data_IF_011626801757
#
_entry.id   IF_011626801757
#
_cell.length_a   1.000
_cell.length_b   1.000
_cell.length_c   1.000
_cell.angle_alpha   90.00
_cell.angle_beta   90.00
_cell.angle_gamma   90.00
#
_symmetry.space_group_name_H-M   'P 1'
#
loop_
_entity.id
_entity.type
_entity.pdbx_description
1 polymer ?
#
# COMPACT_ATOMS: atom_id res chain seq x y z
N UNK A 1 -11.77 0.58 4.73
CA UNK A 1 -11.15 -0.62 6.08
C UNK A 1 -10.78 0.68 7.27
N UNK A 2 -11.37 0.63 8.40
CA UNK A 2 -10.96 1.14 9.42
C UNK A 2 -10.23 0.07 10.27
N UNK A 3 -8.69 0.73 11.01
CA UNK A 3 -8.35 -0.59 11.89
C UNK A 3 -7.27 0.65 12.80
N UNK A 4 -6.79 -0.26 13.92
CA UNK A 4 -6.22 0.65 15.26
C UNK A 4 -4.70 0.67 14.77
N UNK A 5 -4.65 -0.90 14.65
CA UNK A 5 -3.09 -1.28 14.16
C UNK A 5 -3.14 -2.43 12.51
N UNK A 6 -2.16 -2.09 11.68
CA UNK A 6 -2.50 -3.43 11.33
C UNK A 6 -1.06 -4.32 10.58
N UNK A 7 -1.02 -5.50 10.88
CA UNK A 7 -0.05 -5.97 10.33
C UNK A 7 -0.01 -6.92 9.18
N UNK A 8 0.91 -6.85 7.95
CA UNK A 8 0.68 -7.57 6.66
C UNK A 8 1.69 -8.52 6.80
N UNK A 9 1.91 -9.47 6.75
CA UNK A 9 2.82 -10.32 6.48
C UNK A 9 2.51 -11.27 5.27
N UNK A 10 1.13 -11.16 4.96
CA UNK A 10 0.34 -12.23 3.29
C UNK A 10 0.49 -10.85 2.28
N UNK A 11 -0.28 -11.17 1.45
CA UNK A 11 -0.49 -10.49 0.07
C UNK A 11 -2.21 -10.26 0.32
N UNK A 12 -2.36 -8.57 0.94
CA UNK A 12 -3.72 -7.74 0.33
C UNK A 12 -3.65 -7.65 -1.23
N UNK A 13 -4.44 -8.43 -1.89
CA UNK A 13 -4.42 -7.63 -2.90
C UNK A 13 -6.36 -7.06 -3.18
N UNK A 14 -6.61 -5.84 -3.89
CA UNK A 14 -7.24 -5.49 -4.57
C UNK A 14 -7.82 -5.36 -5.48
N UNK A 15 -8.99 -6.10 -6.30
CA UNK A 15 -9.01 -6.49 -8.08
C UNK A 15 -9.65 -4.60 -8.81
N UNK A 16 -9.81 -3.81 -7.10
CA UNK A 16 -9.89 -2.20 -8.26
C UNK A 16 -9.47 -1.41 -7.24
N UNK A 17 -10.07 -0.17 -6.82
CA UNK A 17 -9.59 0.59 -5.77
C UNK A 17 -9.52 0.02 -4.14
N UNK A 18 -8.36 0.81 -3.68
CA UNK A 18 -8.31 0.19 -2.00
C UNK A 18 -7.83 1.49 -0.99
N UNK A 19 -8.93 1.46 -0.46
CA UNK A 19 -8.79 2.45 0.94
C UNK A 19 -8.29 1.66 2.00
N UNK A 20 -7.43 1.86 2.91
CA UNK A 20 -7.04 1.09 4.10
C UNK A 20 -6.39 2.76 4.88
N UNK A 21 -7.44 2.33 5.87
CA UNK A 21 -7.04 3.89 7.06
C UNK A 21 -6.99 2.86 8.37
N UNK A 22 -5.82 3.52 8.69
CA UNK A 22 -5.43 2.84 10.02
C UNK A 22 -4.88 4.40 11.25
N UNK A 23 -5.50 4.20 12.41
CA UNK A 23 -4.93 5.09 13.44
C UNK A 23 -4.22 5.55 13.73
N UNK A 24 -3.24 3.77 13.68
CA UNK A 24 -1.81 3.73 14.51
C UNK A 24 -0.88 3.25 13.20
N UNK A 25 -0.06 2.71 13.68
CA UNK A 25 0.99 2.09 12.74
C UNK A 25 0.73 1.25 11.93
N UNK A 26 0.84 0.98 10.81
CA UNK A 26 0.48 -0.15 9.51
C UNK A 26 2.37 -0.29 9.20
N UNK A 27 2.33 -1.76 9.63
CA UNK A 27 3.55 -2.86 9.50
C UNK A 27 3.32 -3.87 8.21
N UNK A 28 4.43 -3.42 7.21
CA UNK A 28 4.13 -4.23 6.41
C UNK A 28 5.17 -5.13 5.74
N UNK A 29 5.43 -6.51 5.85
CA UNK A 29 6.77 -7.22 5.40
C UNK A 29 6.09 -8.14 4.40
N UNK A 30 4.91 -8.25 4.04
CA UNK A 30 4.18 -8.86 2.47
C UNK A 30 3.61 -7.71 1.55
N UNK A 31 2.92 -8.47 1.01
CA UNK A 31 2.34 -7.54 -0.12
C UNK A 31 0.87 -6.76 -0.39
N UNK A 32 0.99 -5.33 -0.22
CA UNK A 32 -0.47 -4.65 -0.42
C UNK A 32 -0.32 -3.91 -1.33
N UNK A 33 -1.50 -4.70 -2.81
CA UNK A 33 -1.44 -3.29 -4.13
C UNK A 33 -2.87 -3.85 -4.35
N UNK A 34 -3.24 -3.20 -5.09
CA UNK A 34 -4.77 -2.75 -5.85
C UNK A 34 -4.58 -2.49 -7.24
N UNK A 35 -5.43 -3.40 -8.37
CA UNK A 35 -5.41 -3.02 -9.40
C UNK A 35 -5.90 -1.65 -10.11
N UNK A 36 -6.57 -0.98 -9.52
CA UNK A 36 -6.99 0.66 -9.37
C UNK A 36 -5.83 1.03 -8.52
N UNK A 37 -6.81 2.11 -7.57
CA UNK A 37 -5.72 3.24 -6.71
C UNK A 37 -5.65 2.36 -5.25
N UNK A 38 -4.41 2.70 -4.85
CA UNK A 38 -4.49 2.34 -3.62
C UNK A 38 -3.99 2.97 -2.80
N UNK A 39 -5.01 3.68 -1.41
CA UNK A 39 -4.66 4.93 -1.24
C UNK A 39 -5.05 4.21 0.84
N UNK A 40 -3.58 4.63 1.28
CA UNK A 40 -3.08 4.39 2.73
C UNK A 40 -3.09 5.39 3.36
N UNK A 41 -3.63 5.73 4.59
CA UNK A 41 -3.42 6.41 5.74
C UNK A 41 -3.45 6.08 7.00
N UNK A 42 -2.23 6.13 7.73
CA UNK A 42 -1.91 6.03 8.59
C UNK A 42 -1.27 6.85 9.47
N UNK A 43 -1.40 6.77 11.32
CA UNK A 43 -0.26 7.61 11.80
C UNK A 43 1.10 7.38 11.38
N UNK A 44 1.54 5.78 11.64
CA UNK A 44 2.70 5.64 10.92
C UNK A 44 3.26 4.63 9.91
N UNK A 45 3.77 4.60 8.57
CA UNK A 45 3.93 3.32 8.08
C UNK A 45 4.99 2.66 8.50
N UNK A 46 5.43 1.55 8.09
CA UNK A 46 6.86 0.72 8.49
C UNK A 46 6.37 -0.22 7.34
N UNK A 47 6.87 -0.52 6.55
CA UNK A 47 6.88 -1.20 5.21
C UNK A 47 8.14 -1.81 4.88
N UNK A 48 9.06 -2.94 5.21
CA UNK A 48 9.89 -4.03 5.93
C UNK A 48 10.77 -4.01 4.00
N UNK A 49 11.95 -4.18 4.05
CA UNK A 49 12.81 -4.44 2.64
C UNK A 49 11.81 -5.60 1.62
N UNK A 50 11.62 -6.61 1.96
CA UNK A 50 10.37 -7.78 1.41
C UNK A 50 9.38 -7.14 1.04
N UNK A 51 9.00 -6.31 1.48
CA UNK A 51 7.58 -5.85 1.29
C UNK A 51 7.15 -5.05 -0.65
N UNK A 52 5.76 -5.41 -0.68
CA UNK A 52 5.35 -4.49 -1.90
C UNK A 52 4.33 -3.75 -1.67
N UNK A 53 4.14 -2.40 -1.61
CA UNK A 53 3.32 -1.82 -1.84
C UNK A 53 3.09 -1.09 -3.14
N UNK A 54 1.43 -0.98 -3.88
CA UNK A 54 1.58 -0.82 -4.93
C UNK A 54 -0.15 -0.06 -5.27
N UNK A 55 -0.16 0.24 -6.68
CA UNK A 55 -1.62 0.57 -6.96
C UNK A 55 -1.07 0.24 -8.86
N UNK A 56 -2.42 0.17 -9.53
CA UNK A 56 -2.35 -0.56 -10.73
C UNK A 56 -1.59 -1.65 -11.02
N UNK A 57 -1.68 -2.63 -9.84
CA UNK A 57 -1.10 -4.18 -10.38
C UNK A 57 -1.65 -5.04 -10.76
N UNK A 58 -2.08 -5.83 -11.38
CA UNK A 58 -3.00 -6.85 -12.16
C UNK A 58 -2.46 -8.14 -11.45
N UNK A 59 -3.77 -8.97 -11.82
CA UNK A 59 -3.78 -10.09 -10.67
C UNK A 59 -2.70 -10.85 -11.45
N UNK A 60 -1.92 -10.55 -13.05
CA UNK A 60 -1.10 -11.59 -13.28
C UNK A 60 0.65 -10.80 -12.60
N UNK A 61 0.58 -10.07 -11.74
CA UNK A 61 1.55 -9.15 -10.83
C UNK A 61 2.16 -8.44 -11.60
N UNK A 62 1.85 -8.31 -13.23
CA UNK A 62 2.41 -6.85 -14.03
C UNK A 62 1.65 -5.60 -13.65
N UNK A 63 2.27 -4.11 -14.12
CA UNK A 63 1.75 -3.22 -13.84
C UNK A 63 0.62 -3.18 -15.35
N UNK A 64 -0.59 -2.50 -14.43
CA UNK A 64 -1.63 -2.15 -15.70
C UNK A 64 -1.38 -0.53 -16.23
N UNK A 65 -2.26 -0.04 -17.08
CA UNK A 65 -1.85 1.22 -17.14
C UNK A 65 -2.34 2.53 -16.38
N UNK A 66 -2.80 2.40 -15.52
CA UNK A 66 -2.98 3.13 -14.59
C UNK A 66 -3.08 3.07 -12.81
N UNK A 67 -3.28 3.66 -11.94
CA UNK A 67 -3.73 3.52 -10.65
C UNK A 67 -2.58 3.95 -9.91
N UNK A 68 -2.61 4.83 -9.08
CA UNK A 68 -2.19 5.55 -8.37
C UNK A 68 -2.05 5.05 -6.49
N UNK A 69 -0.56 4.94 -6.41
CA UNK A 69 -0.47 4.76 -4.97
C UNK A 69 -0.30 6.25 -4.26
N UNK A 70 -1.21 6.39 -2.96
CA UNK A 70 -1.16 7.34 -2.43
C UNK A 70 -0.94 7.11 -0.95
N UNK A 71 0.33 7.19 0.22
CA UNK A 71 0.55 7.06 1.17
C UNK A 71 0.25 8.61 1.96
N UNK A 72 -0.46 8.35 3.15
CA UNK A 72 -0.67 9.41 4.13
C UNK A 72 -0.47 9.24 5.36
N UNK A 73 1.03 10.02 6.16
CA UNK A 73 1.34 9.66 7.48
C UNK A 73 1.05 11.14 8.02
N UNK A 74 0.68 11.10 9.45
CA UNK A 74 0.67 11.81 10.43
C UNK A 74 1.98 11.53 11.19
N UNK A 75 3.06 10.58 11.54
CA UNK A 75 4.10 10.47 12.00
C UNK A 75 5.18 10.24 11.62
N UNK A 76 4.99 9.74 10.09
CA UNK A 76 6.12 9.53 9.39
C UNK A 76 5.58 7.94 8.42
N UNK A 77 6.91 7.79 7.52
CA UNK A 77 7.16 6.66 6.86
C UNK A 77 8.27 6.26 6.68
N UNK A 78 8.13 4.77 6.94
CA UNK A 78 9.29 4.27 6.30
C UNK A 78 8.97 3.17 4.93
N UNK A 79 9.41 3.33 4.03
CA UNK A 79 9.00 2.45 2.75
C UNK A 79 10.22 1.76 2.21
N UNK A 80 10.53 0.95 2.64
CA UNK A 80 12.05 0.38 2.41
C UNK A 80 11.99 -0.73 1.67
N UNK A 81 10.60 -1.15 1.57
CA UNK A 81 10.65 -2.32 0.45
C UNK A 81 10.19 -1.49 -1.20
N UNK A 82 9.56 -2.53 -1.79
CA UNK A 82 8.79 -1.88 -3.30
C UNK A 82 7.88 -1.10 -3.35
N UNK A 83 7.41 0.20 -3.44
CA UNK A 83 6.52 0.86 -4.01
C UNK A 83 6.51 1.14 -5.20
N UNK A 84 5.28 0.60 -5.88
CA UNK A 84 5.15 0.72 -7.30
C UNK A 84 3.39 1.22 -7.68
N UNK A 85 3.64 2.49 -8.58
CA UNK A 85 2.02 2.74 -9.12
C UNK A 85 2.54 2.66 -10.65
N UNK A 86 1.53 2.38 -11.30
CA UNK A 86 0.92 2.31 -12.56
C UNK A 86 1.27 3.60 -13.15
N UNK A 87 0.53 4.51 -12.21
CA UNK A 87 0.45 5.92 -12.39
C UNK A 87 1.17 6.86 -11.56
N UNK A 88 0.72 7.66 -10.61
CA UNK A 88 1.56 8.62 -9.48
C UNK A 88 1.37 7.60 -8.15
N UNK A 89 3.11 7.99 -7.88
CA UNK A 89 3.48 7.69 -6.01
C UNK A 89 3.49 8.85 -5.71
N UNK A 90 2.99 9.10 -4.33
CA UNK A 90 2.93 9.51 -3.58
C UNK A 90 3.30 9.23 -1.90
N UNK A 91 4.29 9.16 -1.14
CA UNK A 91 4.20 8.78 -0.31
C UNK A 91 4.37 9.73 1.22
#
# INVERSE_FOLDING_TARGET
TQAGVVGNSGSLYAAGNQRLQVTGTLSNTGVIVAQGDNRITAARIDSGTQSLLGAGVKADGSLGASGDLTLTTTQGITASGQNLAAGHASL
#
